data_IF_472033383319
#
_entry.id   IF_472033383319
#
_cell.length_a   1.000
_cell.length_b   1.000
_cell.length_c   1.000
_cell.angle_alpha   90.00
_cell.angle_beta   90.00
_cell.angle_gamma   90.00
#
_symmetry.space_group_name_H-M   'P 1'
#
loop_
_entity.id
_entity.type
_entity.pdbx_description
1 polymer ?
#
# COMPACT_ATOMS: atom_id res chain seq x y z
N UNK A 1 2.10 6.39 13.74
CA UNK A 1 3.80 6.17 13.16
C UNK A 1 4.95 7.84 13.62
N UNK A 2 5.61 7.38 14.36
CA UNK A 2 6.44 8.49 14.87
C UNK A 2 7.51 8.86 13.71
N UNK A 3 7.85 9.87 13.35
CA UNK A 3 9.29 10.79 12.71
C UNK A 3 10.04 9.66 12.78
N UNK A 4 11.03 9.44 12.11
CA UNK A 4 12.46 8.62 12.38
C UNK A 4 13.26 9.90 13.46
N UNK A 5 14.14 9.71 14.07
CA UNK A 5 15.08 10.46 14.81
C UNK A 5 15.79 11.25 14.37
N UNK A 6 16.31 12.48 14.11
CA UNK A 6 17.69 13.07 13.21
C UNK A 6 18.50 12.67 13.08
N UNK A 7 19.25 12.31 14.32
CA UNK A 7 20.65 11.77 14.43
C UNK A 7 20.55 10.04 13.91
N UNK A 8 19.24 9.70 13.56
CA UNK A 8 19.52 8.49 13.11
C UNK A 8 19.65 8.94 10.96
N UNK A 9 18.50 9.31 10.75
CA UNK A 9 18.43 10.11 9.76
C UNK A 9 19.96 10.50 8.85
N UNK A 10 20.86 11.72 10.40
CA UNK A 10 22.12 12.03 9.40
C UNK A 10 22.86 10.94 9.47
N UNK A 11 22.80 9.59 10.31
CA UNK A 11 23.72 8.61 10.33
C UNK A 11 23.14 7.60 8.70
N UNK A 12 22.12 7.82 8.21
CA UNK A 12 21.81 7.32 7.25
C UNK A 12 22.31 7.94 5.87
N UNK A 13 22.34 9.17 6.01
CA UNK A 13 23.02 10.28 5.48
C UNK A 13 24.30 9.96 4.71
N UNK A 14 24.96 10.37 6.17
CA UNK A 14 26.43 10.24 6.09
C UNK A 14 26.95 8.19 5.36
N UNK A 15 26.10 7.40 5.64
CA UNK A 15 26.48 5.86 5.19
C UNK A 15 26.38 6.11 3.16
N UNK A 16 24.95 7.21 2.65
CA UNK A 16 25.13 7.06 1.56
C UNK A 16 26.09 8.38 0.61
N UNK A 17 26.74 9.20 1.64
CA UNK A 17 28.19 9.79 1.18
C UNK A 17 28.97 9.18 -0.14
N UNK A 18 29.20 8.36 -0.12
CA UNK A 18 30.43 7.30 -0.30
C UNK A 18 29.32 6.89 -2.18
N UNK A 19 28.50 7.07 -1.86
CA UNK A 19 27.51 6.43 -3.36
C UNK A 19 26.61 8.06 -3.90
N UNK A 20 27.78 8.89 -4.68
CA UNK A 20 27.58 10.03 -4.95
C UNK A 20 26.37 9.54 -6.57
N UNK A 21 26.23 8.56 -7.11
CA UNK A 21 25.46 8.09 -8.47
C UNK A 21 24.24 7.78 -8.02
N UNK A 22 23.63 7.88 -6.81
CA UNK A 22 22.22 7.55 -6.88
C UNK A 22 21.56 8.32 -6.79
N UNK A 23 20.27 7.97 -7.99
CA UNK A 23 18.94 8.30 -7.97
C UNK A 23 18.55 8.80 -6.63
N UNK A 24 18.16 9.92 -6.48
CA UNK A 24 17.26 10.93 -5.34
C UNK A 24 16.15 9.95 -4.63
N UNK A 25 15.44 9.08 -5.72
CA UNK A 25 14.51 8.13 -4.47
C UNK A 25 15.10 6.72 -4.20
N UNK A 26 16.11 6.40 -5.06
CA UNK A 26 16.78 5.38 -4.69
C UNK A 26 17.55 5.62 -3.66
N UNK A 27 18.34 6.72 -3.21
CA UNK A 27 19.31 7.07 -2.11
C UNK A 27 18.05 7.34 -0.89
N UNK A 28 16.82 7.72 -0.81
CA UNK A 28 15.59 7.81 -0.10
C UNK A 28 15.28 6.40 0.47
N UNK A 29 15.00 5.37 -0.42
CA UNK A 29 15.03 4.19 0.02
C UNK A 29 16.08 3.23 0.87
N UNK A 30 17.23 3.95 0.38
CA UNK A 30 18.19 3.17 1.15
C UNK A 30 18.44 3.52 2.37
N UNK A 31 18.10 4.86 2.37
CA UNK A 31 18.43 5.52 3.77
C UNK A 31 17.09 5.15 4.79
N UNK A 32 15.76 5.28 4.35
CA UNK A 32 14.59 4.41 4.83
C UNK A 32 15.29 2.88 4.95
N UNK A 33 15.84 2.33 4.30
CA UNK A 33 16.03 0.60 4.43
C UNK A 33 17.00 0.35 5.72
N UNK A 34 18.14 1.28 6.03
CA UNK A 34 18.99 1.92 6.66
C UNK A 34 18.63 1.75 8.31
N UNK A 35 17.61 2.96 7.82
CA UNK A 35 16.81 3.32 9.34
C UNK A 35 16.01 2.07 10.14
N UNK A 36 15.09 1.56 9.30
CA UNK A 36 15.02 0.10 9.91
C UNK A 36 15.44 -1.01 10.17
N UNK A 37 16.64 -1.12 9.64
CA UNK A 37 17.97 -1.71 10.08
C UNK A 37 17.96 -1.50 11.31
N UNK A 38 18.74 -0.63 11.84
CA UNK A 38 19.29 0.29 12.70
C UNK A 38 17.92 0.52 14.23
N UNK A 39 16.56 0.80 13.58
CA UNK A 39 15.63 0.36 14.58
C UNK A 39 15.14 -0.69 14.79
N UNK A 40 16.33 -1.76 14.41
CA UNK A 40 15.69 -3.65 14.30
C UNK A 40 14.18 -3.74 14.46
N UNK A 41 13.37 -2.96 13.64
CA UNK A 41 12.17 -3.38 12.76
C UNK A 41 12.34 -4.39 12.10
N UNK A 42 11.38 -5.66 12.55
CA UNK A 42 10.99 -6.82 11.84
C UNK A 42 10.08 -6.63 10.67
N UNK A 43 9.70 -5.98 10.65
CA UNK A 43 8.55 -5.62 9.19
C UNK A 43 8.21 -4.31 8.92
N UNK A 44 9.20 -3.62 7.30
CA UNK A 44 8.68 -2.32 7.26
C UNK A 44 7.99 -2.58 5.88
N UNK A 45 7.22 -1.82 5.96
CA UNK A 45 6.47 -0.93 4.85
C UNK A 45 6.56 0.35 3.99
N UNK A 46 6.71 -0.01 2.97
CA UNK A 46 7.33 0.81 1.79
C UNK A 46 6.36 0.85 0.84
N UNK A 47 6.39 2.63 0.29
CA UNK A 47 5.50 3.10 -0.70
C UNK A 47 6.66 2.87 -1.75
N UNK A 48 6.61 2.57 -3.08
CA UNK A 48 7.28 2.89 -4.32
C UNK A 48 6.51 3.30 -5.29
N UNK A 49 6.79 4.68 -5.84
CA UNK A 49 6.61 5.26 -6.67
C UNK A 49 7.09 5.23 -7.90
N UNK A 50 7.73 4.58 -7.99
CA UNK A 50 7.83 3.57 -8.75
C UNK A 50 8.41 1.91 -8.89
N UNK A 51 8.13 0.97 -9.73
CA UNK A 51 8.06 -0.45 -9.29
C UNK A 51 9.59 -0.57 -9.77
N UNK A 52 10.11 -0.10 -10.51
CA UNK A 52 11.64 -0.62 -10.77
C UNK A 52 12.54 -0.01 -9.84
N UNK A 53 12.22 0.48 -8.24
CA UNK A 53 12.95 0.70 -7.11
C UNK A 53 12.82 -0.35 -6.44
N UNK A 54 11.81 -1.34 -6.65
CA UNK A 54 11.50 -2.60 -6.12
C UNK A 54 13.09 -3.41 -5.98
N UNK A 55 13.80 -2.88 -6.91
CA UNK A 55 15.21 -3.99 -7.19
C UNK A 55 16.38 -3.44 -5.96
N UNK A 56 16.49 -2.40 -5.70
CA UNK A 56 17.27 -2.58 -4.21
C UNK A 56 16.54 -2.94 -3.48
N UNK A 57 15.31 -3.64 -3.13
CA UNK A 57 14.88 -4.44 -1.44
C UNK A 57 15.30 -5.65 -2.04
N UNK A 58 15.60 -6.65 -0.72
CA UNK A 58 16.35 -7.70 -0.72
C UNK A 58 15.75 -8.88 -0.89
N UNK A 59 14.13 -8.40 -0.02
CA UNK A 59 12.64 -9.59 -0.10
C UNK A 59 11.40 -8.97 0.07
N UNK A 60 10.93 -9.30 -0.73
CA UNK A 60 9.21 -8.68 -0.19
C UNK A 60 8.48 -9.98 -0.32
N UNK A 61 8.72 -10.52 1.05
CA UNK A 61 7.12 -11.75 1.44
C UNK A 61 5.83 -11.43 0.62
N UNK A 62 5.35 -10.34 0.89
CA UNK A 62 4.31 -9.28 0.53
C UNK A 62 4.36 -8.17 -0.70
N UNK A 63 3.67 -8.21 -0.78
CA UNK A 63 3.54 -6.94 -2.14
C UNK A 63 2.17 -6.32 -2.52
N UNK A 64 2.00 -5.41 -2.82
CA UNK A 64 0.75 -4.46 -3.10
C UNK A 64 0.81 -3.71 -4.14
N UNK A 65 -0.16 -4.04 -5.50
CA UNK A 65 -0.51 -3.12 -6.43
C UNK A 65 -2.20 -2.27 -6.41
N UNK A 66 -1.65 -1.17 -5.94
CA UNK A 66 -3.19 -0.83 -5.75
C UNK A 66 -3.66 -0.07 -7.24
N UNK A 67 -4.87 0.55 -7.41
CA UNK A 67 -5.02 0.70 -8.55
C UNK A 67 -4.69 1.76 -9.31
N UNK A 68 -4.72 0.93 -10.96
CA UNK A 68 -3.58 1.12 -12.05
C UNK A 68 -5.05 1.74 -12.85
N UNK A 69 -4.74 3.34 -13.28
CA UNK A 69 -5.30 3.94 -14.26
C UNK A 69 -4.74 4.72 -15.25
N UNK A 70 -4.94 5.39 -16.02
CA UNK A 70 -4.29 6.27 -16.80
C UNK A 70 -3.48 7.08 -15.85
N UNK A 71 -2.16 7.18 -15.93
CA UNK A 71 -1.03 8.64 -15.38
C UNK A 71 -1.36 9.96 -16.09
N UNK A 72 -1.85 10.15 -17.17
CA UNK A 72 -1.56 11.62 -17.75
C UNK A 72 -0.79 11.97 -19.04
N UNK A 73 0.38 11.03 -18.44
CA UNK A 73 1.69 10.62 -19.33
C UNK A 73 1.74 9.83 -20.40
N UNK A 74 0.92 9.56 -21.20
CA UNK A 74 0.87 8.83 -22.68
C UNK A 74 1.56 7.27 -22.19
N UNK A 75 1.06 6.69 -21.62
CA UNK A 75 1.44 5.43 -21.46
C UNK A 75 0.11 4.58 -21.16
N UNK A 76 0.38 3.46 -21.85
CA UNK A 76 -0.68 2.68 -21.82
C UNK A 76 -1.38 2.21 -20.41
N UNK A 77 -1.96 1.52 -19.85
CA UNK A 77 -2.65 1.32 -18.70
C UNK A 77 -1.78 -0.74 -19.15
N UNK A 78 -1.70 -1.08 -20.06
CA UNK A 78 -0.92 -2.21 -20.01
C UNK A 78 0.72 -2.08 -19.71
N UNK A 79 1.56 -0.74 -20.64
CA UNK A 79 2.32 -0.77 -19.81
C UNK A 79 2.39 -0.41 -18.23
N UNK A 80 1.64 0.44 -17.80
CA UNK A 80 1.74 0.73 -16.60
C UNK A 80 1.44 -0.60 -15.92
N UNK A 81 0.54 -1.38 -16.12
CA UNK A 81 0.23 -2.99 -15.34
C UNK A 81 1.32 -3.61 -15.49
N UNK A 82 2.32 -3.36 -16.71
CA UNK A 82 3.73 -4.49 -16.62
C UNK A 82 4.92 -3.79 -15.25
N UNK A 83 4.37 -2.86 -15.40
CA UNK A 83 5.74 -1.81 -14.62
C UNK A 83 5.28 -2.26 -12.98
N UNK A 84 4.37 -2.21 -12.61
CA UNK A 84 3.36 -2.45 -11.36
C UNK A 84 3.70 -3.74 -10.85
N UNK A 85 3.52 -4.71 -12.28
CA UNK A 85 4.04 -6.31 -11.43
C UNK A 85 5.26 -6.57 -11.42
N UNK A 86 6.11 -5.49 -11.66
CA UNK A 86 7.76 -5.63 -11.14
C UNK A 86 7.94 -5.35 -10.10
N UNK A 87 6.61 -5.16 -9.03
CA UNK A 87 7.13 -5.56 -7.46
C UNK A 87 7.31 -7.11 -7.25
N UNK A 88 6.41 -7.75 -7.96
CA UNK A 88 6.60 -9.65 -7.47
C UNK A 88 7.48 -10.14 -7.59
N UNK A 89 7.81 -10.86 -6.65
CA UNK A 89 9.51 -11.72 -5.91
C UNK A 89 8.53 -13.09 -6.04
N UNK A 90 9.49 -14.04 -6.99
CA UNK A 90 9.47 -15.93 -6.11
C UNK A 90 9.06 -16.03 -5.18
N UNK A 91 8.03 -16.81 -5.14
CA UNK A 91 7.15 -16.85 -3.46
C UNK A 91 6.84 -15.91 -2.64
N UNK A 92 6.35 -14.71 -3.49
CA UNK A 92 5.98 -13.21 -2.81
C UNK A 92 4.15 -13.82 -2.89
N UNK A 93 3.69 -13.25 -2.09
CA UNK A 93 2.32 -12.63 -2.72
C UNK A 93 1.87 -11.31 -2.90
N UNK A 94 0.99 -11.36 -3.81
CA UNK A 94 1.00 -9.84 -4.65
C UNK A 94 -0.61 -9.71 -3.94
N UNK A 95 -1.27 -8.70 -3.31
CA UNK A 95 -2.13 -8.22 -3.26
C UNK A 95 -2.48 -6.90 -4.04
N UNK A 96 -3.71 -7.07 -5.25
CA UNK A 96 -4.24 -6.11 -5.88
C UNK A 96 -5.66 -5.79 -5.94
N UNK A 97 -5.71 -4.78 -6.10
CA UNK A 97 -7.31 -3.92 -5.94
C UNK A 97 -8.18 -4.44 -6.46
N UNK A 98 -9.57 -4.77 -5.52
CA UNK A 98 -10.69 -5.51 -6.15
C UNK A 98 -11.03 -5.05 -7.53
N UNK A 99 -10.85 -3.37 -8.30
CA UNK A 99 -11.64 -3.20 -9.43
C UNK A 99 -10.52 -3.03 -10.19
N UNK A 100 -9.71 -3.93 -10.45
CA UNK A 100 -8.46 -3.32 -11.39
C UNK A 100 -9.11 -3.73 -12.94
N UNK A 101 -8.73 -2.96 -13.49
CA UNK A 101 -9.54 -3.02 -15.00
C UNK A 101 -9.16 -4.71 -15.45
N UNK A 102 -9.87 -4.79 -16.70
CA UNK A 102 -9.16 -6.45 -17.36
C UNK A 102 -8.56 -6.64 -17.83
N UNK A 103 -7.61 -5.36 -18.39
CA UNK A 103 -6.42 -5.14 -19.66
C UNK A 103 -4.58 -5.28 -18.26
N UNK A 104 -5.51 -4.71 -17.21
CA UNK A 104 -4.57 -4.41 -16.19
C UNK A 104 -4.38 -6.18 -15.53
N UNK A 105 -5.53 -6.53 -14.45
CA UNK A 105 -5.53 -7.43 -13.91
C UNK A 105 -4.34 -8.78 -15.07
N UNK A 106 -4.98 -9.16 -16.17
CA UNK A 106 -4.42 -9.52 -17.39
C UNK A 106 -2.81 -9.75 -17.49
N UNK A 107 -2.25 -8.48 -17.18
CA UNK A 107 -0.90 -8.52 -16.89
C UNK A 107 -0.39 -8.63 -16.05
N UNK A 108 -0.99 -8.82 -14.97
CA UNK A 108 -0.74 -8.77 -13.54
C UNK A 108 0.00 -10.40 -13.14
N UNK A 109 -1.62 -11.16 -14.02
CA UNK A 109 -1.59 -13.06 -13.66
C UNK A 109 -0.40 -13.23 -14.38
N UNK A 110 0.03 -12.65 -15.90
CA UNK A 110 1.16 -12.94 -16.40
C UNK A 110 2.23 -12.87 -15.74
N UNK A 111 2.28 -11.46 -14.96
CA UNK A 111 3.72 -11.05 -14.33
C UNK A 111 3.69 -12.46 -13.12
N UNK A 112 2.65 -12.25 -11.91
CA UNK A 112 2.73 -13.70 -11.33
C UNK A 112 3.21 -14.64 -11.51
N UNK A 113 2.84 -15.48 -12.81
CA UNK A 113 2.78 -16.62 -13.42
C UNK A 113 4.58 -16.72 -13.58
N UNK A 114 5.27 -15.35 -14.34
CA UNK A 114 6.64 -15.80 -14.52
C UNK A 114 7.74 -15.89 -13.26
N UNK A 115 6.85 -15.16 -12.33
CA UNK A 115 8.01 -14.86 -11.58
C UNK A 115 7.32 -16.21 -10.16
N UNK A 116 6.66 -16.75 -10.40
CA UNK A 116 5.93 -17.77 -9.37
C UNK A 116 5.40 -17.33 -8.07
N UNK A 117 4.51 -16.03 -8.04
CA UNK A 117 4.06 -15.34 -6.88
C UNK A 117 2.46 -15.51 -7.23
N UNK A 118 2.13 -15.68 -5.84
CA UNK A 118 0.60 -15.90 -5.86
C UNK A 118 0.21 -14.05 -6.00
N UNK A 119 -1.08 -14.79 -6.61
CA UNK A 119 -1.68 -13.41 -6.90
C UNK A 119 -3.05 -13.17 -5.82
N UNK A 120 -3.56 -12.40 -5.09
CA UNK A 120 -4.68 -12.38 -4.46
C UNK A 120 -5.21 -11.42 -5.06
N UNK A 121 -7.11 -10.99 -5.40
CA UNK A 121 -7.79 -9.76 -5.82
C UNK A 121 -8.60 -9.71 -4.98
N UNK A 122 -8.96 -9.26 -3.92
CA UNK A 122 -10.30 -9.06 -2.88
C UNK A 122 -11.46 -9.07 -4.36
N UNK A 123 -12.57 -9.89 -3.50
CA UNK A 123 -13.93 -10.48 -4.21
C UNK A 123 -14.71 -8.95 -3.88
N UNK A 124 -15.33 -8.41 -5.28
CA UNK A 124 -15.51 -6.81 -4.80
C UNK A 124 -16.97 -6.69 -4.28
N UNK A 125 -17.74 -8.04 -4.63
CA UNK A 125 -18.63 -9.25 -4.10
C UNK A 125 -18.72 -8.50 -2.40
N UNK A 126 -17.64 -9.40 -1.82
CA UNK A 126 -17.66 -9.70 -0.56
C UNK A 126 -17.16 -8.23 -0.13
N UNK A 127 -17.28 -7.25 -0.76
CA UNK A 127 -16.85 -5.65 0.34
C UNK A 127 -18.49 -5.34 0.13
N UNK A 128 -18.75 -5.04 1.43
CA UNK A 128 -20.04 -4.28 1.66
C UNK A 128 -19.94 -3.02 2.20
N UNK A 129 -19.97 -2.09 1.53
CA UNK A 129 -19.70 -0.32 2.14
C UNK A 129 -21.60 0.01 2.58
N UNK A 130 -20.92 -0.12 3.73
CA UNK A 130 -22.27 0.38 4.97
C UNK A 130 -22.25 2.39 4.95
N UNK A 131 -22.84 2.86 4.51
CA UNK A 131 -23.26 4.66 4.84
C UNK A 131 -23.36 4.67 6.30
N UNK A 132 -22.25 5.13 6.91
CA UNK A 132 -22.66 5.71 8.21
C UNK A 132 -23.07 7.24 8.36
N UNK A 133 -23.62 7.24 9.91
CA UNK A 133 -24.31 8.67 9.68
C UNK A 133 -23.39 9.79 9.56
N UNK A 134 -23.50 11.06 8.73
CA UNK A 134 -22.95 12.40 8.72
C UNK A 134 -21.30 11.73 8.66
N UNK A 135 -20.55 11.87 7.21
CA UNK A 135 -19.07 12.12 7.08
C UNK A 135 -18.16 10.58 8.08
N UNK A 136 -18.82 9.93 7.82
CA UNK A 136 -18.32 8.44 8.44
C UNK A 136 -18.91 6.96 7.42
N UNK A 137 -17.80 6.45 7.07
CA UNK A 137 -17.83 5.43 6.06
C UNK A 137 -18.07 3.99 6.78
N UNK A 138 -18.33 2.66 6.92
CA UNK A 138 -18.19 1.99 7.35
C UNK A 138 -18.09 0.86 6.38
N UNK A 139 -17.22 0.01 6.19
CA UNK A 139 -16.84 -1.34 5.47
C UNK A 139 -17.31 -2.64 6.30
N UNK A 140 -17.31 -3.43 5.86
CA UNK A 140 -17.45 -5.18 5.78
C UNK A 140 -16.91 -5.82 4.76
N UNK A 141 -15.59 -6.61 5.45
CA UNK A 141 -14.58 -7.54 4.33
C UNK A 141 -14.97 -8.40 5.47
N UNK A 142 -14.59 -9.89 4.32
CA UNK A 142 -14.19 -11.35 5.21
C UNK A 142 -14.87 -11.17 6.80
N UNK A 143 -15.93 -10.25 7.40
CA UNK A 143 -15.82 -10.35 8.28
C UNK A 143 -14.95 -9.58 9.47
N UNK A 144 -14.73 -8.28 9.02
CA UNK A 144 -14.33 -7.41 9.39
C UNK A 144 -14.82 -6.18 9.19
N UNK A 145 -15.58 -5.94 9.76
CA UNK A 145 -16.01 -4.49 9.95
C UNK A 145 -15.34 -3.39 10.61
N UNK A 146 -15.68 -2.51 10.12
CA UNK A 146 -14.08 -1.15 10.49
C UNK A 146 -15.30 0.07 10.16
N UNK A 147 -15.21 0.96 10.87
CA UNK A 147 -15.00 2.83 10.84
C UNK A 147 -14.20 2.99 9.74
N UNK A 148 -14.52 4.08 8.64
CA UNK A 148 -13.37 4.23 7.82
C UNK A 148 -13.41 5.83 8.24
N UNK A 149 -12.29 6.14 8.24
CA UNK A 149 -11.69 7.82 8.67
C UNK A 149 -11.98 8.49 7.05
N UNK A 150 -12.17 7.47 5.95
CA UNK A 150 -12.29 8.06 4.46
C UNK A 150 -13.88 8.16 3.78
N UNK A 151 -14.21 8.80 3.42
CA UNK A 151 -15.52 9.34 2.31
C UNK A 151 -15.38 8.36 1.05
N UNK A 152 -15.92 7.53 0.77
CA UNK A 152 -16.24 7.09 -0.53
C UNK A 152 -15.83 5.40 -0.64
N UNK A 153 -16.63 4.73 -1.96
CA UNK A 153 -16.36 3.39 -2.07
C UNK A 153 -14.74 3.20 -2.13
N UNK A 154 -13.96 3.98 -3.02
CA UNK A 154 -12.51 3.44 -3.13
C UNK A 154 -11.65 3.39 -1.74
N UNK A 155 -12.10 3.91 -0.82
CA UNK A 155 -11.65 3.51 0.72
C UNK A 155 -12.01 1.96 0.92
N UNK A 156 -13.29 1.37 0.82
CA UNK A 156 -13.84 0.11 0.96
C UNK A 156 -12.39 -0.68 0.16
N UNK A 157 -12.82 -0.60 -0.98
CA UNK A 157 -11.24 -1.53 -1.79
C UNK A 157 -10.23 -1.55 -1.05
N UNK A 158 -9.67 -0.38 -0.72
CA UNK A 158 -8.16 -0.22 -0.16
C UNK A 158 -8.50 -0.80 1.14
N UNK A 159 -9.38 -0.46 2.05
CA UNK A 159 -9.53 -1.51 3.07
C UNK A 159 -9.63 -3.10 3.28
N UNK A 160 -10.35 -3.40 1.67
CA UNK A 160 -10.31 -4.89 1.73
C UNK A 160 -8.58 -4.95 1.49
N UNK A 161 -8.10 -4.68 0.69
CA UNK A 161 -6.69 -5.23 -0.07
C UNK A 161 -6.36 -4.99 1.66
N UNK A 162 -5.93 -3.61 2.24
CA UNK A 162 -5.10 -3.87 3.62
C UNK A 162 -5.41 -4.80 4.76
N UNK A 163 -6.58 -5.42 4.70
CA UNK A 163 -7.14 -7.19 5.34
C UNK A 163 -6.51 -8.26 4.75
N UNK A 164 -6.46 -8.07 3.11
CA UNK A 164 -5.84 -9.54 2.84
C UNK A 164 -3.93 -9.56 2.59
N UNK A 165 -3.65 -7.98 2.83
CA UNK A 165 -2.13 -7.48 3.01
C UNK A 165 -1.67 -8.21 4.46
N UNK A 166 -2.72 -8.23 5.48
CA UNK A 166 -2.33 -8.47 6.35
C UNK A 166 -1.98 -9.92 6.83
N UNK A 167 -3.25 -10.79 5.94
CA UNK A 167 -3.72 -12.20 6.02
C UNK A 167 -2.44 -13.07 5.21
N UNK A 168 -2.00 -12.07 4.11
CA UNK A 168 -0.79 -12.21 3.61
C UNK A 168 0.27 -12.32 4.55
N UNK A 169 0.23 -11.41 4.97
CA UNK A 169 1.65 -11.86 5.68
C UNK A 169 1.74 -12.74 7.13
N UNK A 170 0.51 -13.33 7.74
CA UNK A 170 0.12 -14.04 8.76
C UNK A 170 0.53 -15.52 7.90
N UNK A 171 0.05 -15.58 6.69
CA UNK A 171 0.50 -16.79 5.80
C UNK A 171 2.10 -17.10 5.54
N UNK A 172 2.90 -15.96 5.57
CA UNK A 172 4.29 -15.49 5.88
C UNK A 172 5.03 -15.75 6.68
N UNK A 173 4.30 -15.63 7.89
CA UNK A 173 4.79 -16.24 8.86
C UNK A 173 4.76 -15.19 10.71
N UNK A 174 4.30 -13.94 9.82
CA UNK A 174 4.12 -13.01 11.00
C UNK A 174 2.94 -13.04 11.93
N UNK A 175 2.90 -12.75 13.37
CA UNK A 175 1.61 -13.00 14.07
C UNK A 175 1.55 -11.32 14.14
N UNK A 176 -0.48 -11.42 13.39
CA UNK A 176 -0.69 -10.51 13.33
C UNK A 176 -2.45 -10.80 13.50
N UNK A 177 -3.04 -10.25 15.03
CA UNK A 177 -4.30 -10.79 15.62
C UNK A 177 -4.95 -10.01 14.67
N UNK A 178 -6.48 -10.70 14.99
CA UNK A 178 -7.76 -9.79 14.47
C UNK A 178 -8.03 -8.58 14.73
N UNK A 179 -7.73 -8.42 16.05
CA UNK A 179 -7.84 -7.50 16.31
C UNK A 179 -6.72 -5.76 15.79
N UNK A 180 -5.51 -6.67 15.85
CA UNK A 180 -5.11 -5.13 15.22
C UNK A 180 -4.58 -4.92 13.76
N UNK A 181 -5.54 -6.25 13.15
CA UNK A 181 -5.98 -5.70 11.74
C UNK A 181 -7.39 -4.52 11.75
N UNK A 182 -7.77 -4.71 12.50
CA UNK A 182 -9.59 -3.98 13.55
C UNK A 182 -9.13 -2.28 13.57
N UNK A 183 -8.26 -2.44 14.98
CA UNK A 183 -7.38 -1.16 15.45
C UNK A 183 -6.61 -0.25 14.59
N UNK A 184 -6.03 -1.09 13.38
CA UNK A 184 -5.14 -0.44 12.36
C UNK A 184 -5.97 0.20 11.88
N UNK A 185 -7.24 -0.41 10.86
CA UNK A 185 -7.87 0.12 10.04
C UNK A 185 -8.63 1.20 10.75
N UNK A 186 -9.29 1.41 12.10
CA UNK A 186 -9.80 2.23 12.53
C UNK A 186 -8.96 3.53 13.18
N UNK A 187 -7.42 3.24 13.11
CA UNK A 187 -6.52 4.22 13.43
C UNK A 187 -6.04 5.09 11.88
N UNK A 188 -6.68 4.69 10.98
CA UNK A 188 -6.07 5.32 10.15
C UNK A 188 -6.64 6.59 9.88
N UNK A 189 -6.00 7.78 9.98
CA UNK A 189 -6.03 9.34 9.46
C UNK A 189 -5.97 9.84 8.25
N UNK A 190 -6.99 10.49 8.25
CA UNK A 190 -7.25 10.73 6.49
C UNK A 190 -6.41 12.18 6.45
N UNK A 191 -4.80 12.20 6.23
CA UNK A 191 -4.89 13.27 5.77
C UNK A 191 -4.60 13.97 4.47
N UNK A 192 -4.77 13.43 3.43
CA UNK A 192 -4.77 13.73 2.00
C UNK A 192 -6.16 13.73 0.76
N UNK A 193 -7.17 13.66 1.75
CA UNK A 193 -8.32 13.34 0.97
C UNK A 193 -9.35 13.91 1.38
N UNK A 194 -10.91 14.16 0.60
CA UNK A 194 -11.74 14.88 1.28
C UNK A 194 -12.24 15.26 2.60
N UNK A 195 -11.99 16.42 3.03
CA UNK A 195 -11.69 16.68 4.75
C UNK A 195 -12.98 17.94 4.97
N UNK A 196 -14.04 17.61 6.39
CA UNK A 196 -14.79 18.46 6.55
C UNK A 196 -14.35 19.56 7.26
N UNK A 197 -13.87 20.53 7.10
CA UNK A 197 -13.48 21.42 8.20
C UNK A 197 -14.19 22.06 8.51
N UNK A 198 -15.83 22.42 8.45
CA UNK A 198 -16.52 22.79 9.31
C UNK A 198 -17.81 22.32 8.92
N UNK A 199 -18.83 22.10 10.24
CA UNK A 199 -20.15 21.68 9.95
C UNK A 199 -21.22 22.92 9.68
N UNK A 200 -20.75 24.19 9.87
CA UNK A 200 -21.71 24.84 9.90
C UNK A 200 -21.15 26.32 9.70
N UNK A 201 -20.87 27.09 8.51
CA UNK A 201 -21.28 26.27 7.49
C UNK A 201 -20.59 25.08 6.96
N UNK A 202 -21.12 24.26 5.96
CA UNK A 202 -20.19 23.12 6.01
C UNK A 202 -19.06 23.59 4.66
N UNK A 203 -17.67 23.26 5.49
CA UNK A 203 -16.56 23.48 4.58
C UNK A 203 -16.19 22.48 3.89
N UNK A 204 -15.60 21.62 2.71
CA UNK A 204 -14.87 20.47 2.45
C UNK A 204 -13.64 20.79 2.01
N UNK A 205 -12.84 20.12 2.62
CA UNK A 205 -11.40 20.69 1.84
C UNK A 205 -11.23 19.07 0.86
N UNK A 206 -10.73 19.31 -0.06
CA UNK A 206 -10.58 18.42 -1.14
C UNK A 206 -8.65 18.65 -1.80
N UNK A 207 -8.34 17.49 -1.43
CA UNK A 207 -6.49 17.96 -1.52
C UNK A 207 -6.22 17.13 -2.57
#
# INVERSE_FOLDING_TARGET
GKPADEALLCRAADALAAHEELPLQAAELVAAAYCFGEAGCTLAVVELPDAGLAAVLPKMPVCAVTAVGPDGVSRSVERLAALAGGVMRKESICVTAPEQPKAVLSELVVAAGKCDCELVVPDPEDITFLEAEQFASRVDYGGYTVPLAFLGRHAAGNAAMAVELALALCRKGFDIPDEAILDGLAAVENRSSIRVISQRPLVILDA
#
